data_IF_758361353083
#
_entry.id   IF_758361353083
#
_cell.length_a   1.000
_cell.length_b   1.000
_cell.length_c   1.000
_cell.angle_alpha   90.00
_cell.angle_beta   90.00
_cell.angle_gamma   90.00
#
_symmetry.space_group_name_H-M   'P 1'
#
loop_
_entity.id
_entity.type
_entity.pdbx_description
1 polymer ?
#
# COMPACT_ATOMS: atom_id res chain seq x y z
N UNK A 1 -17.54 -0.08 -2.19
CA UNK A 1 -16.97 0.71 -1.42
C UNK A 1 -15.40 0.94 -1.79
N UNK A 2 -15.09 2.32 -2.15
CA UNK A 2 -13.62 2.62 -3.16
C UNK A 2 -13.10 2.60 -1.06
N UNK A 3 -11.88 1.44 -1.48
CA UNK A 3 -10.99 1.63 -0.63
C UNK A 3 -10.14 2.95 -0.45
N UNK A 4 -9.17 2.92 0.56
CA UNK A 4 -8.07 3.87 0.54
C UNK A 4 -7.44 4.38 -1.12
N UNK A 5 -7.33 3.95 -2.00
CA UNK A 5 -6.57 3.56 -2.98
C UNK A 5 -8.19 4.61 -3.70
N UNK A 6 -7.85 5.10 -4.43
CA UNK A 6 -9.16 6.04 -5.52
C UNK A 6 -9.42 5.13 -7.05
N UNK A 7 -8.35 5.25 -7.15
CA UNK A 7 -8.12 3.84 -8.45
C UNK A 7 -7.77 2.68 -8.33
N UNK A 8 -8.61 2.29 -9.08
CA UNK A 8 -7.75 0.39 -9.31
C UNK A 8 -7.03 -0.33 -9.81
N UNK A 9 -6.16 -1.52 -9.47
CA UNK A 9 -5.55 -1.85 -10.38
C UNK A 9 -4.83 -1.90 -11.82
N UNK A 10 -6.09 -1.99 -12.30
CA UNK A 10 -6.28 -1.87 -13.54
C UNK A 10 -5.95 -0.63 -14.45
N UNK A 11 -6.38 0.56 -13.93
CA UNK A 11 -6.29 1.98 -13.78
C UNK A 11 -5.01 2.36 -13.80
N UNK A 12 -4.54 1.39 -12.71
CA UNK A 12 -2.89 1.75 -12.08
C UNK A 12 -1.90 1.36 -13.02
N UNK A 13 -1.98 0.46 -13.87
CA UNK A 13 -1.50 -0.55 -14.68
C UNK A 13 -1.23 0.49 -16.15
N UNK A 14 -2.74 0.61 -16.71
CA UNK A 14 -2.61 1.53 -17.72
C UNK A 14 -2.01 2.81 -17.47
N UNK A 15 -2.12 4.02 -16.69
CA UNK A 15 -1.63 4.83 -16.23
C UNK A 15 0.45 4.60 -16.47
N UNK A 16 0.68 3.86 -16.12
CA UNK A 16 2.02 3.52 -16.28
C UNK A 16 2.60 2.99 -17.49
N UNK A 17 1.78 1.96 -17.60
CA UNK A 17 2.09 1.94 -19.52
C UNK A 17 2.32 2.71 -20.20
N UNK A 18 1.28 3.95 -19.73
CA UNK A 18 1.29 5.18 -21.03
C UNK A 18 2.56 5.82 -20.73
N UNK A 19 3.37 5.54 -19.46
CA UNK A 19 4.52 6.80 -19.79
C UNK A 19 5.54 5.77 -19.74
N UNK A 20 5.77 4.52 -20.07
CA UNK A 20 6.34 3.26 -20.38
C UNK A 20 6.91 2.85 -19.07
N UNK A 21 6.25 2.17 -17.93
CA UNK A 21 6.71 1.90 -16.60
C UNK A 21 5.85 0.63 -16.77
N UNK A 22 6.43 -0.35 -16.02
CA UNK A 22 5.47 -1.40 -15.37
C UNK A 22 5.77 -1.31 -14.34
N UNK A 23 4.23 -1.26 -13.26
CA UNK A 23 4.09 -1.63 -12.10
C UNK A 23 4.94 -2.39 -11.00
N UNK A 24 5.14 -3.57 -11.60
CA UNK A 24 6.59 -4.58 -10.84
C UNK A 24 7.52 -3.97 -10.66
N UNK A 25 8.33 -2.86 -11.69
CA UNK A 25 9.59 -2.31 -11.45
C UNK A 25 9.30 -0.93 -11.40
N UNK A 26 8.59 -0.09 -11.12
CA UNK A 26 7.93 1.32 -10.40
C UNK A 26 9.00 1.62 -9.53
N UNK A 27 9.04 1.07 -8.36
CA UNK A 27 10.33 1.16 -7.06
C UNK A 27 12.08 0.54 -7.61
N UNK A 28 12.23 0.08 -8.90
CA UNK A 28 13.35 -0.13 -9.14
C UNK A 28 14.01 1.29 -9.79
N UNK A 29 13.49 2.42 -9.76
CA UNK A 29 13.78 3.71 -10.05
C UNK A 29 14.52 4.05 -8.80
N UNK A 30 13.74 3.52 -7.34
CA UNK A 30 14.62 4.33 -6.23
C UNK A 30 15.85 3.83 -5.89
N UNK A 31 17.08 4.66 -5.59
CA UNK A 31 18.32 3.84 -5.58
C UNK A 31 18.14 3.19 -4.29
N UNK A 32 19.39 1.46 -4.32
CA UNK A 32 19.01 0.73 -3.25
C UNK A 32 19.37 1.45 -2.10
N UNK A 33 20.12 2.24 -1.41
CA UNK A 33 20.73 2.99 -0.55
C UNK A 33 19.94 3.66 0.19
N UNK A 34 18.96 4.51 -0.88
CA UNK A 34 17.43 5.25 -0.06
C UNK A 34 16.44 4.16 0.22
N UNK A 35 16.57 2.90 -0.07
CA UNK A 35 15.40 2.29 0.30
C UNK A 35 15.64 1.74 1.73
N UNK A 36 14.38 1.51 2.34
CA UNK A 36 14.13 1.12 3.85
C UNK A 36 14.94 -0.34 4.16
N UNK A 37 16.14 -0.70 4.71
CA UNK A 37 16.73 -1.91 4.69
C UNK A 37 15.58 -2.52 5.86
N UNK A 38 15.15 -2.19 7.17
CA UNK A 38 14.27 -2.82 7.73
C UNK A 38 13.12 -2.63 7.36
N UNK A 39 12.84 -4.20 7.13
CA UNK A 39 11.01 -4.76 7.07
C UNK A 39 10.31 -5.57 8.06
N UNK A 40 10.97 -5.25 9.12
CA UNK A 40 10.00 -5.57 10.36
C UNK A 40 9.83 -4.53 11.26
N UNK A 41 8.19 -3.93 11.43
CA UNK A 41 7.67 -2.72 11.96
C UNK A 41 6.76 -3.35 13.22
N UNK A 42 7.49 -3.68 14.51
CA UNK A 42 6.49 -3.78 15.48
C UNK A 42 5.49 -3.31 16.43
N UNK A 43 5.39 -2.19 16.08
CA UNK A 43 4.21 -1.33 15.81
C UNK A 43 3.19 -1.45 14.83
N UNK A 44 3.71 -1.94 13.86
CA UNK A 44 2.26 -1.85 12.85
C UNK A 44 1.76 -3.60 12.88
N UNK A 45 0.43 -3.68 12.64
CA UNK A 45 0.36 -5.25 12.61
C UNK A 45 0.50 -5.87 11.54
N UNK A 46 0.78 -6.94 11.64
CA UNK A 46 1.42 -8.19 10.97
C UNK A 46 0.41 -8.28 9.43
N UNK A 47 -0.97 -7.83 9.15
CA UNK A 47 -2.03 -7.94 8.28
C UNK A 47 -3.17 -6.77 8.27
N UNK A 48 -3.04 -6.17 7.80
CA UNK A 48 -4.26 -4.96 7.55
C UNK A 48 -5.66 -5.37 8.01
N UNK A 49 -5.94 -4.51 8.81
CA UNK A 49 -7.10 -4.69 9.42
C UNK A 49 -8.33 -4.38 8.51
N UNK A 50 -9.67 -4.41 8.61
CA UNK A 50 -10.63 -4.47 7.73
C UNK A 50 -11.36 -3.34 7.95
N UNK A 51 -11.88 -2.43 7.69
CA UNK A 51 -12.31 -1.09 7.79
C UNK A 51 -13.77 -1.44 9.12
N UNK A 52 -14.39 -2.89 8.70
CA UNK A 52 -15.36 -3.42 9.93
C UNK A 52 -14.54 -3.67 11.51
N UNK A 53 -13.26 -4.29 10.87
CA UNK A 53 -12.46 -4.92 12.44
C UNK A 53 -11.90 -3.35 12.59
N UNK A 54 -11.48 -2.59 12.57
CA UNK A 54 -11.09 -1.05 12.61
C UNK A 54 -12.45 -0.30 13.31
N UNK A 55 -13.49 -0.54 13.02
CA UNK A 55 -14.39 0.15 13.64
C UNK A 55 -14.54 -0.28 15.03
N UNK A 56 -14.96 -2.25 14.89
CA UNK A 56 -14.98 -2.83 16.23
C UNK A 56 -13.83 -2.21 17.22
N UNK A 57 -12.32 -2.45 17.27
CA UNK A 57 -11.14 -2.10 17.67
C UNK A 57 -11.44 -0.53 18.80
N UNK A 58 -11.48 0.54 17.64
CA UNK A 58 -12.11 1.61 18.12
C UNK A 58 -13.48 2.05 19.05
N UNK A 59 -14.14 1.45 18.36
CA UNK A 59 -15.37 0.69 19.69
C UNK A 59 -14.87 0.71 20.85
N UNK A 60 -14.00 -0.88 21.01
CA UNK A 60 -13.67 -0.93 22.27
C UNK A 60 -12.59 -0.62 23.09
N UNK A 61 -12.33 0.33 22.84
CA UNK A 61 -11.02 1.51 23.24
C UNK A 61 -11.89 2.42 23.95
N UNK A 62 -13.26 3.13 23.66
CA UNK A 62 -14.04 3.77 24.37
C UNK A 62 -14.95 3.61 25.28
#
# INVERSE_FOLDING_TARGET
>A
MKGYLPIDREQRTEMLADVGLDINELFDSVPQNLRLQQKEFPCLAKAGLSEMEIRREITALA
#
